data_IF_697940441719
#
_entry.id   IF_697940441719
#
_cell.length_a   1.000
_cell.length_b   1.000
_cell.length_c   1.000
_cell.angle_alpha   90.00
_cell.angle_beta   90.00
_cell.angle_gamma   90.00
#
_symmetry.space_group_name_H-M   'P 1'
#
loop_
_entity.id
_entity.type
_entity.pdbx_description
1 polymer ?
#
# COMPACT_ATOMS: atom_id res chain seq x y z
N UNK A 1 -15.18 -10.83 3.60
CA UNK A 1 -14.98 -11.78 2.55
C UNK A 1 -13.23 -11.31 2.06
N UNK A 2 -13.32 -10.10 1.78
CA UNK A 2 -11.34 -9.40 1.81
C UNK A 2 -10.69 -9.96 2.99
N UNK A 3 -10.98 -9.51 4.30
CA UNK A 3 -10.08 -9.99 5.70
C UNK A 3 -9.77 -11.21 5.53
N UNK A 4 -10.74 -11.85 5.14
CA UNK A 4 -10.26 -13.33 5.18
C UNK A 4 -9.65 -14.09 4.35
N UNK A 5 -9.58 -13.42 3.05
CA UNK A 5 -8.55 -14.01 1.97
C UNK A 5 -7.45 -13.25 1.89
N UNK A 6 -7.10 -12.01 2.84
CA UNK A 6 -5.94 -11.46 2.93
C UNK A 6 -5.55 -12.48 4.37
N UNK A 7 -5.77 -12.82 5.34
CA UNK A 7 -5.72 -13.77 6.82
C UNK A 7 -4.96 -15.27 5.98
N UNK A 8 -5.55 -15.40 5.17
CA UNK A 8 -5.31 -16.71 4.25
C UNK A 8 -3.94 -16.75 3.57
N UNK A 9 -3.99 -15.17 3.30
CA UNK A 9 -2.50 -15.17 2.13
C UNK A 9 -1.41 -14.87 2.76
N UNK A 10 -1.66 -13.90 4.12
CA UNK A 10 -0.49 -13.70 5.14
C UNK A 10 0.24 -15.33 5.55
N UNK A 11 1.89 -15.51 5.28
CA UNK A 11 2.01 -16.48 6.18
C UNK A 11 1.85 -16.29 7.54
N UNK A 12 1.83 -17.81 8.17
CA UNK A 12 1.44 -17.45 9.55
C UNK A 12 3.27 -17.38 10.32
N UNK A 13 2.80 -16.52 11.40
CA UNK A 13 4.05 -16.08 12.22
C UNK A 13 4.40 -14.63 11.86
N UNK A 14 3.82 -14.16 11.07
CA UNK A 14 4.07 -12.73 10.24
C UNK A 14 3.15 -11.95 11.01
N UNK A 15 3.71 -10.84 11.37
CA UNK A 15 3.10 -9.51 11.84
C UNK A 15 1.76 -8.87 10.46
N UNK A 16 1.02 -8.93 10.13
CA UNK A 16 0.61 -8.74 9.07
C UNK A 16 0.46 -6.85 9.00
N UNK A 17 0.63 -6.22 9.93
CA UNK A 17 1.25 -4.75 9.36
C UNK A 17 2.56 -4.84 8.74
N UNK A 18 3.39 -5.54 8.59
CA UNK A 18 4.56 -5.57 7.90
C UNK A 18 4.28 -6.31 6.66
N UNK A 19 3.40 -6.63 6.63
CA UNK A 19 3.09 -7.03 5.29
C UNK A 19 2.38 -5.98 3.73
N UNK A 20 3.42 -5.11 3.18
CA UNK A 20 3.71 -4.33 1.96
C UNK A 20 1.87 -4.34 1.03
N UNK A 21 1.92 -5.69 0.73
CA UNK A 21 0.85 -5.46 -0.36
C UNK A 21 -0.59 -6.24 0.34
N UNK A 22 -0.49 -6.80 1.21
CA UNK A 22 -1.54 -7.78 1.57
C UNK A 22 -1.71 -7.14 2.97
N UNK A 23 -0.96 -6.75 3.67
CA UNK A 23 -1.70 -5.90 5.45
C UNK A 23 -2.73 -4.86 5.08
N UNK A 24 -3.16 -4.37 6.30
CA UNK A 24 -4.43 -3.65 6.32
C UNK A 24 -3.39 -2.32 6.06
N UNK A 25 -4.42 -1.26 4.83
CA UNK A 25 -3.72 -0.13 4.59
C UNK A 25 -2.86 -0.20 3.68
N UNK A 26 -2.68 -1.51 3.16
CA UNK A 26 -1.78 -2.28 2.20
C UNK A 26 -1.77 -1.65 0.88
N UNK A 27 -1.48 -2.20 -0.17
CA UNK A 27 -1.32 -1.77 -1.65
C UNK A 27 -2.53 -2.35 -2.24
N UNK A 28 -2.96 -3.61 -1.21
CA UNK A 28 -4.26 -4.41 -2.05
C UNK A 28 -5.38 -3.66 -1.54
N UNK A 29 -5.43 -2.83 -0.31
CA UNK A 29 -6.59 -2.01 0.00
C UNK A 29 -6.68 -0.74 -0.39
N UNK A 30 -5.58 -0.37 -1.07
CA UNK A 30 -6.00 1.05 -1.94
C UNK A 30 -6.52 0.41 -3.86
N UNK A 31 -5.64 -0.64 -4.26
CA UNK A 31 -6.38 -1.26 -5.51
C UNK A 31 -7.85 -1.16 -5.16
N UNK A 32 -8.32 -2.28 -4.29
CA UNK A 32 -9.77 -2.28 -3.78
C UNK A 32 -10.64 -0.89 -4.17
N UNK A 33 -10.09 -0.21 -3.44
CA UNK A 33 -10.96 0.70 -3.14
C UNK A 33 -10.95 2.06 -4.42
N UNK A 34 -10.00 1.73 -5.38
CA UNK A 34 -9.62 2.24 -6.45
C UNK A 34 -10.78 1.47 -7.75
N UNK A 35 -10.40 -0.05 -7.45
CA UNK A 35 -11.57 -0.91 -8.43
C UNK A 35 -13.16 -0.34 -7.89
N UNK A 36 -13.38 -0.06 -6.73
CA UNK A 36 -14.61 -0.41 -6.25
C UNK A 36 -15.26 1.37 -6.40
N UNK A 37 -14.47 2.39 -6.84
CA UNK A 37 -14.83 3.37 -6.87
C UNK A 37 -15.02 3.85 -8.73
N UNK A 38 -13.88 2.59 -9.03
CA UNK A 38 -14.24 2.90 -10.84
C UNK A 38 -15.71 2.12 -11.22
N UNK A 39 -15.97 1.25 -10.53
CA UNK A 39 -17.32 0.68 -10.55
C UNK A 39 -18.31 1.30 -10.76
N UNK A 40 -18.18 2.22 -9.66
CA UNK A 40 -19.88 2.78 -9.02
C UNK A 40 -19.45 4.35 -10.69
N UNK A 41 -17.88 4.53 -11.31
CA UNK A 41 -18.50 6.11 -11.86
C UNK A 41 -18.08 5.53 -13.14
N UNK A 42 -17.03 4.30 -13.56
CA UNK A 42 -16.43 3.64 -14.72
C UNK A 42 -17.73 4.18 -15.72
N UNK A 43 -18.91 3.35 -15.54
CA UNK A 43 -19.98 4.15 -16.65
C UNK A 43 -20.32 5.07 -16.71
N UNK A 44 -20.18 6.29 -16.61
CA UNK A 44 -20.62 7.57 -16.27
C UNK A 44 -19.09 8.46 -16.63
N UNK A 45 -18.09 8.06 -16.52
CA UNK A 45 -16.80 8.82 -16.43
C UNK A 45 -15.53 7.91 -17.48
N UNK A 46 -15.49 7.71 -19.02
CA UNK A 46 -14.71 6.50 -19.10
C UNK A 46 -13.25 7.06 -18.63
N UNK A 47 -13.12 8.14 -18.36
CA UNK A 47 -11.40 8.37 -17.84
C UNK A 47 -11.25 7.81 -16.48
N UNK A 48 -12.16 7.24 -15.95
CA UNK A 48 -11.73 6.53 -14.48
C UNK A 48 -11.57 5.21 -14.68
N UNK A 49 -11.47 4.64 -16.04
CA UNK A 49 -11.08 2.97 -16.30
C UNK A 49 -9.54 2.99 -16.90
N UNK A 50 -8.49 3.54 -16.50
CA UNK A 50 -6.99 2.95 -16.54
C UNK A 50 -7.21 1.72 -15.73
N UNK A 51 -6.05 1.34 -15.71
CA UNK A 51 -5.15 -0.15 -15.13
C UNK A 51 -4.11 0.97 -14.50
N UNK A 52 -3.70 1.76 -14.57
CA UNK A 52 -2.72 2.69 -13.23
C UNK A 52 -3.51 3.04 -11.80
N UNK A 53 -3.05 2.19 -10.98
CA UNK A 53 -3.54 2.59 -9.80
C UNK A 53 -3.48 4.15 -9.09
N UNK A 54 -1.93 4.56 -9.64
CA UNK A 54 -1.84 6.33 -9.33
C UNK A 54 -2.43 6.77 -10.28
N UNK A 55 -2.67 6.58 -11.70
CA UNK A 55 -3.43 7.62 -12.33
C UNK A 55 -5.18 7.66 -12.14
N UNK A 56 -5.44 6.35 -11.73
CA UNK A 56 -6.51 6.62 -11.25
C UNK A 56 -7.43 6.89 -10.53
N UNK A 57 -6.05 7.08 -8.85
CA UNK A 57 -6.19 7.82 -7.81
C UNK A 57 -6.19 9.11 -8.66
N UNK A 58 -5.58 10.13 -9.20
CA UNK A 58 -5.79 11.29 -9.90
C UNK A 58 -6.98 11.67 -10.20
N UNK A 59 -7.24 10.82 -11.02
CA UNK A 59 -8.58 10.87 -11.99
C UNK A 59 -9.96 10.37 -10.85
N UNK A 60 -9.73 10.05 -10.32
CA UNK A 60 -10.92 9.72 -8.73
C UNK A 60 -10.95 11.10 -7.91
N UNK A 61 -10.26 11.81 -7.63
CA UNK A 61 -9.48 13.34 -7.14
C UNK A 61 -10.30 14.53 -8.04
N UNK A 62 -10.00 14.01 -9.47
CA UNK A 62 -10.29 15.30 -9.94
C UNK A 62 -11.61 15.10 -10.26
N UNK A 63 -12.37 14.35 -10.70
CA UNK A 63 -13.78 13.83 -11.00
C UNK A 63 -15.05 14.07 -9.47
N UNK A 64 -13.80 14.34 -8.08
CA UNK A 64 -14.62 14.69 -6.69
C UNK A 64 -15.03 13.45 -6.50
N UNK A 65 -14.48 12.63 -6.58
CA UNK A 65 -14.86 11.18 -5.96
C UNK A 65 -13.87 10.79 -4.70
N UNK A 66 -12.79 11.72 -4.61
CA UNK A 66 -12.18 11.23 -3.83
C UNK A 66 -11.36 12.89 -3.12
N UNK A 67 -11.77 13.12 -1.79
CA UNK A 67 -10.91 14.13 -1.04
C UNK A 67 -9.80 14.33 -1.51
N UNK A 68 -9.41 15.57 -1.52
CA UNK A 68 -7.85 16.27 -1.52
C UNK A 68 -7.05 15.21 -0.15
N UNK A 69 -7.51 15.27 0.92
CA UNK A 69 -6.67 14.43 1.78
C UNK A 69 -7.14 12.78 1.61
N UNK A 70 -7.98 12.20 1.68
CA UNK A 70 -7.82 11.22 1.12
C UNK A 70 -7.41 10.61 -0.40
N UNK A 71 -7.40 11.24 -1.04
CA UNK A 71 -6.15 11.38 -2.53
C UNK A 71 -5.39 11.46 -1.56
N UNK A 72 -4.48 12.71 -1.36
CA UNK A 72 -2.99 12.10 -0.54
C UNK A 72 -2.52 11.16 0.36
N UNK A 73 -3.74 10.89 1.36
CA UNK A 73 -2.90 9.38 2.00
C UNK A 73 -2.60 8.10 0.91
N UNK A 74 -3.65 8.52 0.06
CA UNK A 74 -3.50 7.20 -0.69
C UNK A 74 -2.98 6.92 -1.78
N UNK A 75 -1.92 8.14 -2.11
CA UNK A 75 -1.17 8.36 -3.18
C UNK A 75 0.16 8.50 -2.91
N UNK A 76 0.17 8.84 -1.32
CA UNK A 76 1.48 8.70 -0.91
C UNK A 76 1.92 7.58 -0.25
N UNK A 77 0.92 7.22 0.43
CA UNK A 77 1.13 5.21 0.55
C UNK A 77 1.59 4.40 -0.24
N UNK A 78 0.94 4.29 -1.43
CA UNK A 78 1.19 3.89 -2.69
C UNK A 78 2.54 3.84 -3.04
N UNK A 79 2.68 5.36 -3.51
CA UNK A 79 4.09 5.48 -3.98
C UNK A 79 4.86 4.97 -3.04
N UNK A 80 5.16 5.49 -1.87
CA UNK A 80 5.76 4.63 -0.81
C UNK A 80 5.84 3.04 -0.38
N UNK A 81 4.71 2.73 -0.28
CA UNK A 81 4.41 0.82 -0.13
C UNK A 81 5.29 0.53 -1.76
N UNK A 82 5.42 0.82 -2.96
CA UNK A 82 6.15 0.48 -4.20
C UNK A 82 7.42 0.90 -4.16
N UNK A 83 8.07 2.04 -3.41
CA UNK A 83 9.62 1.96 -2.84
C UNK A 83 10.26 1.09 -2.12
N UNK A 84 9.04 0.39 -0.93
CA UNK A 84 9.61 -0.24 0.01
C UNK A 84 9.88 -1.73 -0.63
N UNK A 85 8.83 -1.92 -1.84
CA UNK A 85 8.46 -3.15 -2.57
C UNK A 85 9.86 -3.37 -3.15
N UNK A 86 10.23 -2.26 -4.11
CA UNK A 86 11.56 -2.46 -5.14
C UNK A 86 12.74 -2.40 -4.35
N UNK A 87 12.79 -1.66 -3.12
CA UNK A 87 14.46 -1.82 -2.00
C UNK A 87 14.10 -3.40 -1.53
N UNK A 88 13.43 -3.72 -1.42
CA UNK A 88 13.20 -4.96 -0.83
C UNK A 88 13.61 -6.17 -1.80
N UNK A 89 13.33 -6.27 -3.29
CA UNK A 89 13.42 -7.17 -4.03
C UNK A 89 15.17 -6.91 -4.54
N UNK A 90 15.95 -5.65 -4.25
CA UNK A 90 16.94 -5.37 -4.53
C UNK A 90 17.82 -5.61 -3.47
N UNK A 91 17.91 -5.52 -2.18
CA UNK A 91 18.29 -5.58 -1.13
C UNK A 91 18.28 -7.48 -0.98
N UNK A 92 17.09 -8.14 -1.19
CA UNK A 92 17.32 -9.63 -1.02
C UNK A 92 17.84 -10.25 -2.13
N UNK A 93 17.85 -9.51 -3.31
CA UNK A 93 18.76 -10.04 -4.45
C UNK A 93 17.66 -11.55 -5.01
N UNK A 94 18.25 -12.36 -5.89
CA UNK A 94 17.56 -13.50 -6.59
C UNK A 94 16.90 -14.11 -5.78
N UNK A 95 17.38 -14.29 -4.24
CA UNK A 95 16.69 -15.42 -3.36
C UNK A 95 15.54 -14.36 -2.80
N UNK A 96 15.26 -13.70 -3.04
CA UNK A 96 14.01 -12.98 -2.41
C UNK A 96 12.92 -13.67 -2.20
N UNK A 97 11.76 -13.91 -1.01
CA UNK A 97 11.16 -14.69 -0.94
C UNK A 97 9.66 -13.42 -1.70
N UNK A 98 9.05 -14.73 -2.52
CA UNK A 98 7.44 -14.00 -2.64
C UNK A 98 6.48 -12.58 -2.16
N UNK A 99 7.31 -12.93 -0.91
CA UNK A 99 6.19 -12.27 -0.04
C UNK A 99 6.82 -10.73 0.13
N UNK A 100 5.99 -9.98 0.31
CA UNK A 100 6.10 -8.17 0.30
C UNK A 100 6.11 -8.28 1.45
N UNK A 101 7.19 -8.79 2.68
CA UNK A 101 7.21 -8.24 3.89
C UNK A 101 8.62 -7.72 4.31
N UNK A 102 8.18 -6.69 4.99
CA UNK A 102 9.68 -5.77 5.62
C UNK A 102 10.02 -6.62 6.57
N UNK A 103 11.48 -7.26 6.46
CA UNK A 103 12.42 -8.03 6.67
C UNK A 103 12.83 -7.60 8.41
N UNK A 104 12.73 -8.60 9.52
CA UNK A 104 12.66 -8.71 10.62
C UNK A 104 14.33 -9.04 10.47
N UNK A 105 15.36 -9.38 9.56
CA UNK A 105 16.83 -9.69 9.69
C UNK A 105 17.37 -8.18 9.46
N UNK A 106 17.93 -8.05 10.50
CA UNK A 106 18.90 -6.52 10.77
C UNK A 106 19.32 -6.06 9.19
N UNK A 107 20.62 -6.62 8.72
CA UNK A 107 20.88 -6.61 7.20
C UNK A 107 20.25 -6.29 6.83
N UNK A 108 19.01 -6.77 6.09
CA UNK A 108 18.28 -6.73 5.52
C UNK A 108 17.60 -5.32 5.02
N UNK A 109 17.24 -5.14 6.63
CA UNK A 109 16.30 -3.80 7.09
C UNK A 109 17.34 -2.77 6.33
N UNK A 110 18.55 -3.02 7.01
CA UNK A 110 19.93 -1.64 6.76
C UNK A 110 19.71 -1.84 5.22
N UNK A 111 19.79 -2.61 4.39
CA UNK A 111 19.84 -2.53 2.71
C UNK A 111 18.77 -1.47 2.80
N UNK A 112 17.38 -2.29 2.57
CA UNK A 112 16.50 -1.35 2.02
C UNK A 112 16.58 0.14 2.92
N UNK A 113 16.66 0.32 3.71
CA UNK A 113 16.62 1.78 4.92
C UNK A 113 17.65 2.45 3.71
N UNK A 114 18.84 1.81 3.34
CA UNK A 114 20.18 2.90 2.71
C UNK A 114 19.83 2.72 1.26
N UNK A 115 18.72 2.00 0.90
CA UNK A 115 18.78 2.03 -0.90
C UNK A 115 17.19 3.38 -0.49
N UNK A 116 16.54 3.60 0.30
CA UNK A 116 15.37 4.23 0.55
C UNK A 116 15.79 5.61 0.90
N UNK A 117 17.42 5.99 0.70
CA UNK A 117 17.99 7.07 1.72
C UNK A 117 17.89 7.54 2.89
N UNK A 118 17.85 6.39 4.15
CA UNK A 118 17.78 6.58 5.59
C UNK A 118 19.09 5.96 6.01
N UNK A 119 19.82 7.01 6.66
CA UNK A 119 20.90 6.07 7.12
C UNK A 119 20.88 4.83 7.80
N UNK A 120 21.72 3.99 8.10
CA UNK A 120 21.82 3.12 9.30
C UNK A 120 20.81 3.20 10.23
N UNK A 121 21.27 3.75 10.69
CA UNK A 121 20.72 4.01 12.37
C UNK A 121 19.18 4.52 12.11
N UNK A 122 18.50 4.94 11.30
CA UNK A 122 17.45 5.35 10.99
C UNK A 122 16.53 4.52 10.56
N UNK A 123 17.04 3.20 10.24
CA UNK A 123 16.15 1.98 9.46
C UNK A 123 14.98 1.83 10.19
N UNK A 124 14.65 2.29 11.53
CA UNK A 124 13.64 2.04 12.51
C UNK A 124 12.33 2.89 11.90
N UNK A 125 13.04 3.94 11.45
CA UNK A 125 11.95 5.68 10.78
C UNK A 125 11.38 4.85 9.54
N UNK A 126 12.03 4.30 9.04
CA UNK A 126 11.46 3.64 7.39
C UNK A 126 10.17 2.89 7.51
N UNK A 127 10.54 1.99 9.20
CA UNK A 127 9.20 0.97 9.21
C UNK A 127 8.34 1.66 9.55
N UNK A 128 8.52 2.50 10.87
CA UNK A 128 7.53 3.16 11.56
C UNK A 128 6.75 3.83 10.48
N UNK A 129 7.50 4.67 9.39
CA UNK A 129 6.58 5.76 8.49
C UNK A 129 5.71 4.56 7.58
N UNK A 130 6.33 3.39 7.48
CA UNK A 130 5.35 2.54 6.78
C UNK A 130 4.11 1.94 7.51
N UNK A 131 4.82 1.92 9.20
CA UNK A 131 3.17 1.50 9.92
C UNK A 131 2.29 2.69 10.05
N UNK A 132 2.91 3.81 10.06
CA UNK A 132 1.78 5.03 10.31
C UNK A 132 1.38 5.22 9.28
N UNK A 133 1.95 5.21 8.08
CA UNK A 133 0.98 5.30 6.69
C UNK A 133 -0.20 4.81 6.06
N UNK A 134 0.22 3.21 6.84
CA UNK A 134 -0.30 1.81 6.48
C UNK A 134 -1.64 2.21 7.08
N UNK A 135 -1.62 2.67 8.74
CA UNK A 135 -2.60 2.39 9.49
C UNK A 135 -3.33 3.96 9.17
N UNK A 136 -3.24 4.72 9.09
CA UNK A 136 -3.80 5.79 8.36
C UNK A 136 -4.57 5.71 6.88
N UNK A 137 -4.08 4.76 5.91
CA UNK A 137 -4.63 4.24 5.03
C UNK A 137 -5.76 3.70 5.30
N UNK A 138 -5.33 2.91 6.22
CA UNK A 138 -6.80 1.92 6.37
C UNK A 138 -7.39 2.36 6.98
N UNK A 139 -7.99 3.14 8.35
CA UNK A 139 -9.13 4.27 8.39
C UNK A 139 -9.91 5.44 7.31
N UNK A 140 -8.92 5.39 6.30
CA UNK A 140 -9.47 5.94 4.97
C UNK A 140 -10.38 5.04 4.27
N UNK A 141 -9.41 3.71 4.34
CA UNK A 141 -10.24 2.83 3.49
C UNK A 141 -11.32 2.31 3.96
N UNK A 142 -11.70 1.85 5.39
CA UNK A 142 -12.79 1.33 6.15
C UNK A 142 -13.75 2.59 6.03
N UNK A 143 -13.60 3.70 6.13
CA UNK A 143 -14.53 4.68 6.10
C UNK A 143 -14.80 4.70 4.31
N UNK A 144 -14.11 4.65 3.08
CA UNK A 144 -14.94 4.97 2.09
C UNK A 144 -15.34 3.92 1.58
N UNK A 145 -15.26 2.03 1.76
CA UNK A 145 -15.43 1.14 1.21
C UNK A 145 -17.02 0.73 1.96
N UNK A 146 -16.99 1.09 3.24
CA UNK A 146 -18.05 0.71 4.25
C UNK A 146 -19.19 2.04 3.96
N UNK A 147 -19.06 2.83 3.28
CA UNK A 147 -19.81 3.69 2.81
C UNK A 147 -20.40 3.80 1.47
N UNK A 148 -19.50 3.44 0.45
CA UNK A 148 -19.89 2.83 -0.95
C UNK A 148 -20.35 1.16 -0.87
N UNK A 149 -20.64 0.17 -0.01
CA UNK A 149 -21.12 -1.41 -0.11
C UNK A 149 -22.17 -0.77 0.78
#
# INVERSE_FOLDING_TARGET
>A
MKVRVERERIPGGIDPRMHIKLGPGGLSDIQWLVELLQLQSGSEHSDLRTSSTRQALLELHHSGKLTQGHYQRAASTWEFGQELRRARVIAAGPSASKNDVIPSNSEQLVAMAMLMGYSRDQREEMTTKWLTSSRKMREVFEKLFWNIS
#
